data_IF_786134526893
#
_entry.id   IF_786134526893
#
_cell.length_a   1.000
_cell.length_b   1.000
_cell.length_c   1.000
_cell.angle_alpha   90.00
_cell.angle_beta   90.00
_cell.angle_gamma   90.00
#
_symmetry.space_group_name_H-M   'P 1'
#
loop_
_entity.id
_entity.type
_entity.pdbx_description
1 polymer ?
#
# COMPACT_ATOMS: atom_id res chain seq x y z
N UNK A 1 2.91 19.84 -0.34
CA UNK A 1 3.80 19.12 -0.11
C UNK A 1 3.64 17.67 0.37
N UNK A 2 4.35 16.47 -0.54
CA UNK A 2 3.76 15.48 -0.42
C UNK A 2 4.48 15.06 1.29
N UNK A 3 3.11 14.67 1.86
CA UNK A 3 3.05 14.17 3.15
C UNK A 3 4.12 12.65 3.14
N UNK A 4 4.89 12.36 3.76
CA UNK A 4 5.37 10.64 3.79
C UNK A 4 4.86 9.76 4.43
N UNK A 5 3.82 10.64 5.69
CA UNK A 5 2.73 9.66 6.32
C UNK A 5 2.22 9.07 5.40
N UNK A 6 1.94 9.80 4.79
CA UNK A 6 0.47 9.50 3.50
C UNK A 6 1.14 8.35 2.47
N UNK A 7 2.25 7.88 2.14
CA UNK A 7 3.09 7.53 0.92
C UNK A 7 2.91 6.09 1.67
N UNK A 8 2.64 5.49 0.44
CA UNK A 8 1.85 3.70 0.77
C UNK A 8 2.91 2.63 -0.55
N UNK A 9 3.61 1.72 0.40
CA UNK A 9 3.58 0.70 -0.31
C UNK A 9 2.52 -0.66 -0.51
N UNK A 10 1.84 -0.92 -2.03
CA UNK A 10 0.68 -1.74 -1.89
C UNK A 10 1.89 -3.08 -2.35
N UNK A 11 0.68 -4.11 -2.07
CA UNK A 11 1.22 -5.26 -2.52
C UNK A 11 0.35 -6.22 -3.26
N UNK A 12 0.32 -6.13 -5.05
CA UNK A 12 -0.12 -6.95 -5.85
C UNK A 12 -0.19 -7.86 -6.27
N UNK A 13 -0.79 -9.17 -5.78
CA UNK A 13 -0.66 -10.35 -5.89
C UNK A 13 -1.67 -11.27 -7.11
N UNK A 14 -1.47 -11.60 -8.12
CA UNK A 14 -2.51 -12.00 -9.39
C UNK A 14 -3.73 -11.35 -9.53
N UNK A 15 -3.38 -9.96 -9.24
CA UNK A 15 -4.02 -8.65 -9.32
C UNK A 15 -5.67 -8.54 -8.66
N UNK A 16 -4.94 -8.53 -7.25
CA UNK A 16 -5.54 -8.29 -6.11
C UNK A 16 -4.73 -7.89 -4.83
N UNK A 17 -5.38 -6.70 -4.59
CA UNK A 17 -4.26 -6.07 -3.08
C UNK A 17 -4.27 -7.23 -2.25
N UNK A 18 -3.18 -7.83 -1.67
CA UNK A 18 -3.05 -8.34 -0.46
C UNK A 18 -2.36 -7.64 0.72
N UNK A 19 -1.44 -6.70 0.37
CA UNK A 19 -1.22 -6.03 1.99
C UNK A 19 -0.91 -4.83 1.49
N UNK A 20 -0.95 -3.95 2.70
CA UNK A 20 -0.24 -2.59 2.27
C UNK A 20 0.39 -2.15 3.51
N UNK A 21 1.72 -1.59 3.62
CA UNK A 21 2.17 -0.58 4.23
C UNK A 21 3.00 0.87 4.17
N UNK A 22 3.39 1.49 5.16
CA UNK A 22 3.86 2.67 5.06
C UNK A 22 5.00 2.78 4.48
N UNK A 23 5.85 3.47 3.42
CA UNK A 23 6.91 3.65 2.83
C UNK A 23 7.63 3.55 3.59
N UNK A 24 7.24 4.92 4.22
CA UNK A 24 8.62 5.05 5.22
C UNK A 24 8.93 4.48 6.78
N UNK A 25 10.60 3.55 6.43
CA UNK A 25 10.56 2.52 8.38
C UNK A 25 10.88 3.24 9.38
N UNK A 26 11.40 4.37 9.09
CA UNK A 26 12.47 4.99 10.26
C UNK A 26 11.56 5.76 11.27
N UNK A 27 10.80 6.38 10.54
CA UNK A 27 10.04 7.19 11.61
C UNK A 27 8.75 6.20 12.25
N UNK A 28 8.22 7.10 13.16
CA UNK A 28 6.60 6.97 14.01
C UNK A 28 5.99 7.39 12.64
N UNK A 29 4.34 6.83 12.19
CA UNK A 29 3.45 7.40 11.16
C UNK A 29 2.51 7.81 12.18
N UNK A 30 3.21 9.30 12.23
CA UNK A 30 2.05 10.27 13.05
C UNK A 30 0.65 10.17 12.72
N UNK A 31 0.52 10.60 11.77
CA UNK A 31 -0.40 10.45 10.72
C UNK A 31 -1.53 9.04 11.23
N UNK A 32 -1.53 7.73 11.03
CA UNK A 32 -1.60 6.80 11.04
C UNK A 32 -1.83 6.62 12.57
N UNK A 33 -0.84 7.09 13.24
CA UNK A 33 -0.62 6.51 14.80
C UNK A 33 -2.17 7.67 15.67
N UNK A 34 -2.50 8.78 14.83
CA UNK A 34 -3.68 9.44 15.57
C UNK A 34 -4.89 9.23 14.94
N UNK A 35 -5.24 8.58 14.19
CA UNK A 35 -5.98 8.10 13.43
C UNK A 35 -6.98 6.92 14.47
N UNK A 36 -8.26 6.92 14.62
CA UNK A 36 -9.16 5.64 15.15
C UNK A 36 -8.90 4.42 14.01
N UNK A 37 -9.50 3.32 14.42
CA UNK A 37 -9.54 2.07 13.96
C UNK A 37 -10.38 2.36 12.83
N UNK A 38 -11.76 3.22 12.85
CA UNK A 38 -12.52 3.14 11.46
C UNK A 38 -11.86 4.67 10.69
N UNK A 39 -11.13 5.34 11.01
CA UNK A 39 -10.56 6.03 10.13
C UNK A 39 -9.20 5.40 8.98
N UNK A 40 -8.68 4.39 9.88
CA UNK A 40 -7.99 3.62 9.37
C UNK A 40 -8.79 2.74 8.30
N UNK A 41 -8.96 2.26 8.59
CA UNK A 41 -10.43 0.82 7.77
C UNK A 41 -10.96 2.20 6.35
N UNK A 42 -11.11 3.32 6.59
CA UNK A 42 -11.79 4.35 5.75
C UNK A 42 -10.17 4.54 4.37
N UNK A 43 -9.59 4.51 5.19
CA UNK A 43 -8.10 4.52 4.63
C UNK A 43 -7.78 3.59 3.42
N UNK A 44 -7.99 2.39 3.91
CA UNK A 44 -7.34 1.16 3.38
C UNK A 44 -8.97 1.08 2.03
N UNK A 45 -10.14 1.75 2.38
CA UNK A 45 -11.65 1.36 1.62
C UNK A 45 -11.07 2.33 0.69
N UNK A 46 -10.37 3.55 1.00
CA UNK A 46 -10.19 4.42 -0.30
C UNK A 46 -9.19 4.21 -1.31
N UNK A 47 -8.59 3.00 -0.94
CA UNK A 47 -7.18 2.66 -1.37
C UNK A 47 -7.36 1.66 -2.24
N UNK A 48 -8.45 0.66 -1.79
CA UNK A 48 -9.23 -0.28 -2.76
C UNK A 48 -9.94 -0.05 -3.45
N UNK A 49 -10.87 0.81 -3.16
CA UNK A 49 -11.74 1.48 -4.23
C UNK A 49 -10.78 2.05 -5.93
N UNK A 50 -10.17 3.25 -5.18
CA UNK A 50 -8.76 3.64 -5.91
C UNK A 50 -8.61 2.44 -6.93
N UNK A 51 -7.97 1.47 -6.72
CA UNK A 51 -6.90 0.44 -7.21
C UNK A 51 -8.12 -0.50 -8.18
N UNK A 52 -9.38 -0.69 -7.86
CA UNK A 52 -10.28 -1.07 -8.40
C UNK A 52 -10.86 -0.90 -9.81
N UNK A 53 -10.81 0.71 -9.49
CA UNK A 53 -11.61 1.66 -10.14
C UNK A 53 -11.01 2.31 -11.58
N UNK A 54 -8.81 2.23 -10.83
CA UNK A 54 -8.55 3.13 -11.95
C UNK A 54 -7.23 1.98 -12.39
N UNK A 55 -7.00 1.00 -11.78
CA UNK A 55 -5.02 0.59 -11.83
C UNK A 55 -5.80 -1.07 -12.08
N UNK A 56 -6.55 -2.19 -11.65
CA UNK A 56 -6.37 -3.40 -11.69
C UNK A 56 -6.44 -3.92 -13.28
N UNK A 57 -7.71 -3.26 -13.98
CA UNK A 57 -7.52 -3.71 -15.40
C UNK A 57 -6.51 -2.81 -16.42
N UNK A 58 -5.52 -1.82 -15.68
CA UNK A 58 -4.57 -0.98 -16.70
C UNK A 58 -3.40 -2.31 -16.51
N UNK A 59 -2.90 -3.00 -15.70
CA UNK A 59 -1.79 -3.83 -15.75
C UNK A 59 -2.15 -5.39 -15.39
N UNK A 60 -3.06 -5.63 -16.13
CA UNK A 60 -3.30 -6.88 -16.25
C UNK A 60 -2.30 -7.79 -16.68
N UNK A 61 -1.39 -7.49 -18.13
CA UNK A 61 -0.02 -8.11 -18.59
C UNK A 61 0.51 -8.72 -17.05
N UNK A 62 0.64 -7.56 -15.83
CA UNK A 62 2.26 -8.25 -15.37
C UNK A 62 1.67 -8.92 -14.14
N UNK A 63 0.58 -9.25 -13.67
CA UNK A 63 -0.34 -9.95 -12.46
C UNK A 63 -0.13 -9.60 -11.38
N UNK A 64 1.50 -9.00 -11.01
CA UNK A 64 1.63 -9.36 -9.92
C UNK A 64 3.07 -8.19 -9.82
N UNK A 65 2.87 -7.17 -8.83
CA UNK A 65 3.45 -6.20 -8.75
C UNK A 65 3.06 -5.31 -7.54
N UNK A 66 4.30 -4.72 -6.80
CA UNK A 66 4.47 -3.18 -5.68
C UNK A 66 3.94 -2.29 -6.31
N UNK A 67 3.11 -1.29 -5.63
CA UNK A 67 3.27 -0.24 -6.42
C UNK A 67 3.30 1.30 -5.22
N UNK A 68 3.58 2.23 -5.23
CA UNK A 68 3.92 3.68 -4.79
C UNK A 68 2.65 4.06 -5.12
N UNK A 69 1.86 4.29 -3.49
CA UNK A 69 0.44 5.65 -3.75
C UNK A 69 0.70 6.87 -2.37
N UNK A 70 0.72 7.74 -3.23
CA UNK A 70 0.54 8.61 -1.86
C UNK A 70 -1.08 9.18 -2.04
N UNK A 71 -1.71 9.50 -0.81
CA UNK A 71 -2.62 10.00 -0.63
C UNK A 71 -2.37 11.66 -0.05
N UNK A 72 -2.67 12.71 -1.66
CA UNK A 72 -2.73 14.09 -1.71
C UNK A 72 -4.18 14.94 -0.64
N UNK A 73 -3.48 15.56 -0.19
CA UNK A 73 -4.82 16.15 1.14
C UNK A 73 -5.01 17.57 -0.12
N UNK A 74 -6.59 17.28 -0.93
CA UNK A 74 -7.14 18.21 -1.21
C UNK A 74 -8.30 18.93 -0.29
N UNK A 75 -8.72 20.19 -0.43
CA UNK A 75 -10.05 20.37 0.29
C UNK A 75 -10.57 19.70 1.51
N UNK A 76 -9.68 19.31 2.69
CA UNK A 76 -10.43 18.23 3.90
C UNK A 76 -10.45 17.12 3.20
N UNK A 77 -10.40 16.49 2.04
CA UNK A 77 -10.61 15.28 1.22
C UNK A 77 -8.73 14.58 0.74
N UNK A 78 -8.93 13.46 0.96
CA UNK A 78 -7.50 12.68 0.19
C UNK A 78 -7.90 11.74 -1.16
N UNK A 79 -7.16 12.45 -1.61
CA UNK A 79 -7.19 12.35 -3.06
C UNK A 79 -5.83 10.65 -3.57
N UNK A 80 -5.91 9.61 -3.96
CA UNK A 80 -5.26 8.82 -3.94
C UNK A 80 -4.49 9.18 -5.67
N UNK A 81 -3.05 9.33 -5.31
CA UNK A 81 -2.13 9.37 -6.42
C UNK A 81 -1.06 7.75 -6.78
N UNK A 82 -1.15 7.46 -7.74
CA UNK A 82 -0.27 6.39 -8.06
C UNK A 82 1.17 6.98 -8.53
N UNK A 83 2.17 6.06 -7.85
CA UNK A 83 3.34 6.79 -8.42
C UNK A 83 4.24 6.35 -9.52
N UNK A 84 4.11 4.37 -9.04
CA UNK A 84 5.12 4.40 -9.63
C UNK A 84 4.34 2.57 -9.26
N UNK A 85 4.89 1.91 -10.49
CA UNK A 85 4.58 0.06 -10.29
C UNK A 85 5.93 -0.47 -10.03
N UNK A 86 6.54 -1.26 -9.06
CA UNK A 86 7.50 -2.29 -8.63
C UNK A 86 7.35 -3.83 -9.15
N UNK A 87 8.74 -4.27 -9.45
CA UNK A 87 8.90 -5.61 -9.38
C UNK A 87 8.06 -6.32 -8.00
N UNK A 88 7.58 -7.44 -8.40
CA UNK A 88 7.15 -8.65 -6.87
C UNK A 88 8.06 -9.36 -6.56
N UNK A 89 8.43 -9.61 -5.54
CA UNK A 89 9.44 -10.95 -5.19
C UNK A 89 10.45 -10.42 -4.64
N UNK A 90 11.29 -11.15 -3.97
CA UNK A 90 12.55 -11.14 -3.39
C UNK A 90 13.30 -11.35 -4.35
N UNK A 91 13.22 -11.71 -5.78
CA UNK A 91 14.10 -12.03 -7.58
C UNK A 91 14.27 -10.98 -8.06
N UNK A 92 13.68 -9.96 -7.97
CA UNK A 92 14.06 -8.79 -8.22
C UNK A 92 14.35 -7.71 -7.92
N UNK A 93 14.73 -7.68 -6.64
CA UNK A 93 15.00 -6.57 -5.73
C UNK A 93 14.16 -5.04 -5.26
N UNK A 94 12.75 -5.40 -5.22
CA UNK A 94 11.99 -4.86 -4.71
C UNK A 94 12.08 -4.54 -3.24
N UNK A 95 12.47 -3.24 -2.94
CA UNK A 95 11.80 -3.40 -1.54
C UNK A 95 10.73 -3.41 -0.71
N UNK A 96 10.56 -4.51 0.14
CA UNK A 96 9.34 -4.89 0.88
C UNK A 96 8.84 -3.78 2.35
N UNK A 97 8.93 -2.76 2.49
CA UNK A 97 9.12 -1.91 3.24
C UNK A 97 8.97 -2.64 4.92
N UNK A 98 7.89 -2.41 5.18
CA UNK A 98 7.70 -3.11 6.48
C UNK A 98 7.00 -4.69 6.65
N UNK A 99 6.76 -5.28 5.53
CA UNK A 99 7.24 -6.57 5.33
C UNK A 99 8.51 -7.26 4.68
N UNK A 100 8.31 -8.62 5.04
CA UNK A 100 9.62 -9.37 4.97
C UNK A 100 9.23 -10.21 3.51
N UNK A 101 9.94 -10.57 2.42
CA UNK A 101 9.21 -11.44 1.45
C UNK A 101 9.17 -12.63 1.76
N UNK A 102 10.51 -13.47 2.38
CA UNK A 102 10.22 -14.78 2.85
C UNK A 102 9.51 -14.92 4.17
N UNK A 103 9.17 -13.91 5.38
CA UNK A 103 8.53 -14.23 6.21
C UNK A 103 7.05 -14.53 6.63
N UNK A 104 6.51 -13.05 5.60
CA UNK A 104 5.73 -12.44 5.29
C UNK A 104 4.64 -13.16 4.00
N UNK A 105 5.35 -14.42 3.34
CA UNK A 105 5.15 -15.10 1.98
C UNK A 105 3.77 -15.22 1.86
N UNK A 106 2.97 -15.84 3.01
CA UNK A 106 1.67 -16.66 3.18
C UNK A 106 0.69 -14.93 2.98
N UNK A 107 1.07 -14.00 3.44
CA UNK A 107 0.14 -12.64 3.28
C UNK A 107 0.67 -12.09 2.04
N UNK A 108 1.96 -11.65 1.58
CA UNK A 108 2.13 -11.15 0.42
C UNK A 108 1.29 -12.29 -1.02
N UNK A 109 1.72 -13.20 -0.91
CA UNK A 109 0.77 -14.37 -2.05
C UNK A 109 0.11 -14.75 -1.92
N UNK A 110 -1.09 -14.18 -0.75
CA UNK A 110 -2.12 -14.74 -0.45
C UNK A 110 -3.28 -14.45 -1.39
N UNK A 111 -4.97 -14.79 -1.31
CA UNK A 111 -6.01 -14.21 -2.06
C UNK A 111 -6.93 -12.62 -1.40
N UNK A 112 -6.34 -12.32 -0.81
CA UNK A 112 -7.42 -11.37 -0.10
C UNK A 112 -6.19 -10.04 0.87
N UNK A 113 -6.86 -8.92 1.05
CA UNK A 113 -5.93 -7.64 1.31
C UNK A 113 -6.10 -8.55 3.12
N UNK A 114 -4.86 -8.83 3.72
CA UNK A 114 -5.00 -9.13 5.10
C UNK A 114 -4.47 -8.58 6.39
N UNK A 115 -3.48 -7.65 5.59
CA UNK A 115 -2.41 -6.83 6.49
C UNK A 115 -2.13 -5.76 6.07
N UNK A 116 -2.36 -4.37 6.97
CA UNK A 116 -1.74 -3.45 7.12
C UNK A 116 -0.96 -2.95 8.15
N UNK A 117 0.40 -2.15 7.48
CA UNK A 117 1.49 -1.82 8.27
C UNK A 117 1.66 -0.90 8.29
N UNK A 118 2.02 -0.08 9.84
CA UNK A 118 2.86 1.07 9.60
C UNK A 118 4.00 1.13 10.84
N UNK A 119 4.89 2.03 10.94
CA UNK A 119 5.84 2.24 12.10
C UNK A 119 4.95 3.10 13.41
N UNK A 120 5.26 1.86 13.99
CA UNK A 120 4.20 2.68 15.37
C UNK A 120 5.57 2.82 16.84
N UNK A 121 5.34 3.88 17.97
CA UNK A 121 6.04 3.69 19.19
C UNK A 121 6.18 2.33 19.51
#
# INVERSE_FOLDING_TARGET
DMDHDKEFRIFVYNNRITAISCQHLYNVNEWLCNLSVKEKEQVIQLILEYFNSNIRDKLTFIGSYTMDLVLLDSNEEHMPYFIEPNSFGSEYASCSALFHWELDKEILYGEDMSEFRYTTN
#
